data_IF_848297727365
#
_entry.id   IF_848297727365
#
_cell.length_a   1.000
_cell.length_b   1.000
_cell.length_c   1.000
_cell.angle_alpha   90.00
_cell.angle_beta   90.00
_cell.angle_gamma   90.00
#
_symmetry.space_group_name_H-M   'P 1'
#
loop_
_entity.id
_entity.type
_entity.pdbx_description
1 polymer ?
#
# COMPACT_ATOMS: atom_id res chain seq x y z
N UNK A 1 27.00 -6.54 30.22
CA UNK A 1 26.95 -4.90 29.54
C UNK A 1 26.54 -5.25 28.13
N UNK A 2 25.42 -4.90 27.64
CA UNK A 2 24.43 -4.90 26.30
C UNK A 2 25.61 -4.69 25.04
N UNK A 3 25.87 -5.71 24.26
CA UNK A 3 26.57 -4.99 22.90
C UNK A 3 26.52 -3.70 22.43
N UNK A 4 25.19 -3.06 22.17
CA UNK A 4 24.83 -1.79 22.29
C UNK A 4 25.78 -0.51 23.11
N UNK A 5 25.97 -0.94 24.26
CA UNK A 5 26.50 0.11 25.12
C UNK A 5 28.24 0.61 24.99
N UNK A 6 28.37 -1.15 24.93
CA UNK A 6 29.81 -1.32 24.29
C UNK A 6 30.06 -0.02 22.86
N UNK A 7 29.19 -0.48 21.94
CA UNK A 7 29.53 0.12 20.36
C UNK A 7 29.06 1.54 21.20
N UNK A 8 28.19 2.14 21.35
CA UNK A 8 28.12 3.71 21.94
C UNK A 8 29.56 4.01 22.13
N UNK A 9 30.32 3.78 23.42
CA UNK A 9 31.48 3.77 23.86
C UNK A 9 32.40 3.85 22.79
N UNK A 10 32.35 2.59 22.31
CA UNK A 10 33.16 3.03 21.20
C UNK A 10 33.45 3.77 19.77
N UNK A 11 32.30 4.45 19.45
CA UNK A 11 32.11 5.04 18.59
C UNK A 11 31.46 6.67 18.53
N UNK A 12 31.58 6.93 20.64
CA UNK A 12 31.82 8.46 20.88
C UNK A 12 32.71 9.09 21.40
N UNK A 13 32.95 10.06 21.35
CA UNK A 13 34.10 10.95 22.18
C UNK A 13 34.11 10.62 23.55
N UNK A 14 35.07 10.63 24.32
CA UNK A 14 34.69 10.49 26.08
C UNK A 14 34.28 11.26 26.70
N UNK A 15 34.51 12.58 26.36
CA UNK A 15 33.81 14.35 26.60
C UNK A 15 32.56 14.20 26.43
N UNK A 16 32.16 13.91 24.92
CA UNK A 16 30.55 13.68 24.54
C UNK A 16 29.67 12.70 25.33
N UNK A 17 30.50 11.80 25.80
CA UNK A 17 29.76 10.68 26.30
C UNK A 17 29.38 11.03 28.15
N UNK A 18 30.29 11.61 28.62
CA UNK A 18 30.96 12.15 30.16
C UNK A 18 29.43 13.10 30.42
N UNK A 19 29.10 13.89 29.60
CA UNK A 19 27.78 14.80 29.65
C UNK A 19 26.36 13.65 28.93
N UNK A 20 26.35 12.48 28.61
CA UNK A 20 25.06 11.70 28.98
C UNK A 20 25.11 11.16 30.19
N UNK A 21 23.80 10.66 30.37
CA UNK A 21 22.77 10.43 31.72
C UNK A 21 21.72 9.74 30.83
N UNK A 22 21.44 8.26 31.98
CA UNK A 22 20.16 8.18 32.13
C UNK A 22 19.81 6.90 30.38
N UNK A 23 21.28 6.55 30.02
CA UNK A 23 21.23 6.35 28.93
C UNK A 23 20.96 4.77 28.14
N UNK A 24 19.19 4.59 27.76
CA UNK A 24 18.54 3.85 27.20
C UNK A 24 18.60 3.14 25.93
N UNK A 25 19.43 2.35 25.27
CA UNK A 25 18.98 1.65 23.71
C UNK A 25 17.33 1.60 23.43
N UNK A 26 17.19 2.13 22.23
CA UNK A 26 15.68 2.12 21.88
C UNK A 26 15.72 1.31 20.50
N UNK A 27 16.67 1.40 19.20
CA UNK A 27 16.22 0.55 18.52
C UNK A 27 17.52 0.43 17.26
N UNK A 28 18.34 -0.68 16.83
CA UNK A 28 18.96 -0.47 15.87
C UNK A 28 18.04 -0.43 14.37
N UNK A 29 18.80 0.90 13.29
CA UNK A 29 18.02 1.29 12.02
C UNK A 29 18.97 0.72 11.35
N UNK A 30 19.15 0.78 10.46
CA UNK A 30 19.81 0.23 9.02
C UNK A 30 21.38 1.07 9.02
N UNK A 31 21.15 2.00 9.57
CA UNK A 31 22.20 3.14 9.44
C UNK A 31 22.96 3.69 10.53
N UNK A 32 21.90 3.13 12.01
CA UNK A 32 22.16 3.63 12.71
C UNK A 32 21.83 2.93 14.13
N UNK A 33 22.65 3.07 15.66
CA UNK A 33 21.87 3.08 16.73
C UNK A 33 21.26 4.36 17.04
N UNK A 34 19.95 4.24 17.59
CA UNK A 34 19.24 5.14 18.19
C UNK A 34 19.38 4.87 20.03
N UNK A 35 19.65 5.49 20.67
CA UNK A 35 19.80 5.90 22.36
C UNK A 35 18.63 7.19 22.85
N UNK A 36 18.32 6.87 23.99
CA UNK A 36 17.39 7.87 24.30
C UNK A 36 18.06 8.30 25.82
N UNK A 37 18.76 9.68 26.13
CA UNK A 37 19.59 9.90 27.53
C UNK A 37 19.04 11.18 27.72
N UNK A 38 19.66 11.15 28.62
CA UNK A 38 20.03 12.86 29.53
C UNK A 38 20.75 13.82 28.77
N UNK A 39 20.72 15.07 28.02
CA UNK A 39 22.30 15.74 27.73
C UNK A 39 21.91 17.11 28.34
N UNK A 40 22.88 17.72 29.41
CA UNK A 40 22.67 18.93 29.74
C UNK A 40 20.94 18.71 30.57
N UNK A 41 20.49 17.83 31.10
CA UNK A 41 19.30 17.72 31.93
C UNK A 41 18.12 17.73 30.94
N UNK A 42 18.41 17.86 29.78
CA UNK A 42 16.98 17.37 28.44
C UNK A 42 17.00 16.26 27.96
N UNK A 43 16.10 15.71 27.88
CA UNK A 43 16.00 14.25 27.36
C UNK A 43 16.35 14.34 25.44
N UNK A 44 16.96 13.70 24.94
CA UNK A 44 17.78 13.27 23.91
C UNK A 44 18.19 12.16 23.03
N UNK A 45 17.50 12.49 21.68
CA UNK A 45 17.61 11.53 21.60
C UNK A 45 19.45 11.29 20.96
N UNK A 46 20.16 10.34 20.69
CA UNK A 46 21.70 10.08 20.09
C UNK A 46 21.58 9.02 19.23
N UNK A 47 22.16 9.49 18.43
CA UNK A 47 22.05 8.51 16.73
C UNK A 47 23.49 8.56 16.71
N UNK A 48 23.85 6.91 16.82
CA UNK A 48 25.18 6.88 15.96
C UNK A 48 25.13 6.14 14.96
N UNK A 49 25.93 6.11 13.39
CA UNK A 49 26.20 5.74 12.60
C UNK A 49 26.89 4.16 12.71
N UNK A 50 26.50 3.40 11.95
CA UNK A 50 26.79 2.04 11.85
C UNK A 50 28.21 2.00 11.09
N UNK A 51 27.65 2.74 9.81
CA UNK A 51 28.89 2.36 8.22
C UNK A 51 29.20 3.97 8.46
N UNK A 52 30.19 4.37 8.12
CA UNK A 52 30.73 5.69 6.94
C UNK A 52 30.47 5.82 5.63
N UNK A 53 29.04 5.05 5.13
CA UNK A 53 28.94 4.67 4.31
C UNK A 53 27.84 5.56 3.28
N UNK A 54 27.48 6.70 3.94
CA UNK A 54 26.59 7.83 3.67
C UNK A 54 27.41 9.23 3.39
N UNK A 55 27.37 9.91 2.92
CA UNK A 55 27.78 11.33 2.48
C UNK A 55 26.63 12.09 3.30
N UNK A 56 26.65 12.40 4.64
CA UNK A 56 25.86 13.61 5.49
C UNK A 56 26.11 14.76 5.05
N UNK A 57 26.80 15.64 4.10
CA UNK A 57 27.04 16.98 4.65
C UNK A 57 26.12 17.59 4.40
N UNK A 58 24.70 17.20 3.39
CA UNK A 58 23.73 18.05 3.45
C UNK A 58 22.59 17.57 4.90
N UNK A 59 22.62 16.83 5.31
CA UNK A 59 21.91 16.02 6.31
C UNK A 59 22.45 17.01 7.67
N UNK A 60 23.92 17.19 7.99
CA UNK A 60 24.37 17.86 8.80
C UNK A 60 24.20 19.30 8.58
N UNK A 61 24.18 20.08 7.13
CA UNK A 61 23.69 21.15 7.23
C UNK A 61 22.51 21.76 7.92
N UNK A 62 21.64 21.10 7.79
CA UNK A 62 20.39 20.93 7.51
C UNK A 62 20.04 21.14 8.97
N UNK A 63 20.58 19.84 9.99
CA UNK A 63 20.27 19.72 11.34
C UNK A 63 21.05 20.92 12.23
N UNK A 64 22.23 20.94 11.65
CA UNK A 64 22.85 22.44 12.55
C UNK A 64 21.99 23.81 12.12
N UNK A 65 20.92 23.76 11.68
CA UNK A 65 20.28 24.70 11.56
C UNK A 65 19.10 24.98 12.36
N UNK A 66 18.70 23.89 12.58
CA UNK A 66 17.57 23.48 13.54
C UNK A 66 17.68 23.47 15.24
N UNK A 67 17.00 24.45 15.49
CA UNK A 67 17.17 24.26 17.39
C UNK A 67 16.93 23.93 18.06
N UNK A 68 16.23 22.39 17.35
CA UNK A 68 16.28 21.26 18.24
C UNK A 68 17.70 20.57 18.31
N UNK A 69 18.34 20.64 17.64
CA UNK A 69 19.90 19.99 17.57
C UNK A 69 20.93 20.82 18.53
N UNK A 70 21.34 19.77 19.21
CA UNK A 70 22.36 20.03 20.13
C UNK A 70 24.08 19.96 20.34
N UNK A 71 23.96 18.98 19.04
CA UNK A 71 25.14 18.59 18.71
C UNK A 71 24.94 17.89 17.60
N UNK A 72 25.90 17.39 16.33
CA UNK A 72 26.24 16.97 15.09
C UNK A 72 27.53 17.43 14.61
N UNK A 73 28.33 15.94 14.17
CA UNK A 73 29.54 15.80 13.81
C UNK A 73 30.00 14.38 13.56
N UNK A 74 30.24 14.20 12.21
CA UNK A 74 30.62 12.73 11.68
C UNK A 74 29.49 12.32 11.62
N UNK A 75 28.17 12.29 11.13
CA UNK A 75 26.91 11.83 11.59
C UNK A 75 26.40 11.38 13.26
N UNK A 76 27.07 11.99 14.15
CA UNK A 76 27.18 11.56 15.54
C UNK A 76 25.44 12.90 15.59
N UNK A 77 24.93 12.45 16.19
CA UNK A 77 23.21 13.06 16.11
C UNK A 77 22.84 13.17 17.89
N UNK A 78 23.39 14.41 18.34
CA UNK A 78 22.55 14.61 19.53
C UNK A 78 21.33 15.78 19.42
N UNK A 79 20.17 15.16 19.54
CA UNK A 79 18.97 16.21 19.58
C UNK A 79 18.09 16.02 20.45
N UNK A 80 17.00 17.15 21.12
CA UNK A 80 15.73 17.06 21.70
C UNK A 80 14.94 15.92 21.24
N UNK A 81 14.59 15.16 22.48
CA UNK A 81 14.10 14.07 22.30
C UNK A 81 11.84 14.22 22.33
N UNK A 82 11.69 14.13 20.91
CA UNK A 82 10.51 14.39 20.37
C UNK A 82 9.75 13.19 20.93
N UNK A 83 9.21 13.32 21.91
CA UNK A 83 8.25 12.18 22.35
C UNK A 83 6.62 12.46 21.31
N UNK A 84 6.43 11.75 19.73
CA UNK A 84 5.83 11.73 18.81
C UNK A 84 5.96 9.82 18.55
N UNK A 85 4.33 10.24 17.48
CA UNK A 85 4.55 9.12 16.93
C UNK A 85 4.91 9.41 14.92
N UNK A 86 4.94 8.52 14.42
CA UNK A 86 4.99 8.98 13.00
C UNK A 86 3.92 9.01 12.25
N UNK A 87 3.20 9.82 11.32
CA UNK A 87 1.98 9.84 10.93
C UNK A 87 1.26 8.27 10.08
N UNK A 88 2.33 7.67 9.98
CA UNK A 88 1.52 6.13 9.56
C UNK A 88 0.64 5.73 10.61
N UNK A 89 0.77 5.94 11.85
CA UNK A 89 -0.02 5.36 13.22
C UNK A 89 -0.99 6.34 13.45
N UNK A 90 -1.49 7.57 12.67
CA UNK A 90 -2.43 8.73 12.60
C UNK A 90 -3.41 8.40 12.08
N UNK A 91 -4.91 8.97 11.87
CA UNK A 91 -5.91 9.32 11.43
C UNK A 91 -5.87 10.71 10.91
N UNK A 92 -5.27 10.91 9.55
CA UNK A 92 -5.27 12.03 8.96
C UNK A 92 -6.43 13.15 9.11
N UNK A 93 -6.77 14.25 10.09
CA UNK A 93 -7.67 15.10 10.20
C UNK A 93 -7.66 15.89 9.15
N UNK A 94 -8.51 16.94 9.14
CA UNK A 94 -8.30 18.08 8.42
C UNK A 94 -7.10 19.50 9.10
N UNK A 95 -7.34 19.35 10.13
CA UNK A 95 -6.26 20.00 11.24
C UNK A 95 -5.17 19.68 11.30
N UNK A 96 -5.12 18.19 11.50
CA UNK A 96 -3.47 17.09 11.11
C UNK A 96 -3.35 17.93 10.05
N UNK A 97 -3.51 17.81 8.93
CA UNK A 97 -3.23 18.03 7.35
C UNK A 97 -2.80 19.84 7.62
N UNK A 98 -3.53 20.20 8.07
CA UNK A 98 -2.84 22.25 7.68
C UNK A 98 -1.87 22.26 9.18
N UNK A 99 -1.75 21.85 10.07
CA UNK A 99 -0.40 21.54 10.74
C UNK A 99 0.70 21.08 10.34
N UNK A 100 0.97 20.35 9.36
CA UNK A 100 1.96 19.45 8.56
C UNK A 100 2.25 20.47 7.83
N UNK A 101 1.17 20.66 6.71
CA UNK A 101 1.38 21.79 5.93
C UNK A 101 2.37 22.96 6.41
N UNK A 102 1.74 23.98 7.12
CA UNK A 102 2.63 24.59 8.16
C UNK A 102 3.45 24.65 8.40
N UNK A 103 4.09 23.16 8.67
CA UNK A 103 5.64 22.90 9.44
C UNK A 103 6.64 22.96 7.83
N UNK A 104 6.02 22.23 6.63
CA UNK A 104 6.31 22.59 5.68
C UNK A 104 6.86 23.92 5.53
N UNK A 105 6.29 24.75 5.15
CA UNK A 105 6.08 26.25 4.80
C UNK A 105 7.44 26.69 5.77
N UNK A 106 7.04 26.53 7.08
CA UNK A 106 8.33 26.77 7.98
C UNK A 106 9.59 26.34 7.43
N UNK A 107 9.57 25.00 7.15
CA UNK A 107 10.90 24.71 6.71
C UNK A 107 11.25 25.30 5.47
N UNK A 108 10.93 25.41 4.05
CA UNK A 108 10.55 26.02 2.94
C UNK A 108 11.48 27.71 3.13
N UNK A 109 11.32 27.88 4.13
CA UNK A 109 11.76 29.22 4.87
C UNK A 109 13.12 29.34 5.27
N UNK A 110 13.84 27.86 5.40
CA UNK A 110 15.34 27.93 5.95
C UNK A 110 16.36 28.80 4.69
N UNK A 111 16.85 29.25 4.96
CA UNK A 111 17.97 30.27 4.09
C UNK A 111 19.23 28.91 4.12
N UNK A 112 19.40 27.91 3.62
CA UNK A 112 20.02 27.25 3.56
C UNK A 112 21.12 26.96 2.02
N UNK A 113 22.10 26.52 1.92
CA UNK A 113 23.20 26.56 0.51
C UNK A 113 22.85 25.17 0.64
N UNK A 114 22.06 24.30 -0.09
CA UNK A 114 21.87 23.18 -0.29
C UNK A 114 22.06 23.04 -1.77
N UNK A 115 22.49 22.03 -2.55
CA UNK A 115 22.37 21.94 -4.53
C UNK A 115 20.75 21.84 -5.11
N UNK A 116 20.39 21.90 -5.59
CA UNK A 116 19.77 21.97 -6.87
C UNK A 116 19.10 20.43 -6.62
N UNK A 117 17.88 20.09 -6.85
CA UNK A 117 17.51 18.73 -6.97
C UNK A 117 17.62 18.52 -8.22
N UNK A 118 18.48 17.41 -8.64
CA UNK A 118 18.72 16.95 -10.26
C UNK A 118 17.51 16.12 -10.38
N UNK A 119 16.30 16.53 -11.29
CA UNK A 119 15.39 15.67 -11.71
C UNK A 119 16.05 15.12 -12.49
N UNK A 120 17.30 14.88 -13.24
CA UNK A 120 17.98 13.49 -14.18
C UNK A 120 18.43 12.70 -13.73
N UNK A 121 19.06 12.77 -12.07
CA UNK A 121 19.63 11.92 -11.47
C UNK A 121 19.73 10.56 -12.05
N UNK A 122 18.22 10.01 -12.43
CA UNK A 122 18.00 8.39 -12.12
C UNK A 122 17.99 8.31 -14.00
N UNK A 123 17.05 9.07 -14.72
CA UNK A 123 16.94 8.85 -16.22
C UNK A 123 16.57 10.52 -16.68
N UNK A 124 16.57 10.63 -18.01
CA UNK A 124 16.01 11.87 -18.38
C UNK A 124 15.02 12.10 -19.00
N UNK A 125 14.42 10.67 -18.66
CA UNK A 125 12.75 10.93 -19.10
C UNK A 125 12.58 11.05 -20.54
N UNK A 126 10.78 11.41 -20.40
CA UNK A 126 9.96 11.76 -21.67
C UNK A 126 10.31 13.09 -22.03
N UNK A 127 10.02 13.36 -23.00
CA UNK A 127 9.99 14.80 -23.62
C UNK A 127 9.19 15.78 -22.82
N UNK A 128 8.12 15.24 -23.23
CA UNK A 128 7.28 16.40 -21.78
C UNK A 128 7.66 16.19 -20.32
N UNK A 129 8.06 15.40 -19.60
CA UNK A 129 9.01 15.61 -18.18
C UNK A 129 10.35 16.80 -18.70
N UNK A 130 11.03 16.82 -19.53
CA UNK A 130 11.99 17.56 -19.48
C UNK A 130 11.23 18.86 -19.70
N UNK A 131 10.38 19.12 -20.65
CA UNK A 131 10.05 20.68 -20.67
C UNK A 131 9.40 20.76 -19.36
N UNK A 132 8.77 20.25 -18.55
CA UNK A 132 7.77 20.33 -17.53
C UNK A 132 8.92 20.79 -15.94
N UNK A 133 10.10 19.59 -15.99
CA UNK A 133 10.95 20.16 -15.49
C UNK A 133 11.98 21.73 -15.08
N UNK A 134 12.10 21.46 -16.72
CA UNK A 134 12.62 22.75 -17.25
C UNK A 134 11.76 24.38 -16.32
N UNK A 135 10.54 23.99 -16.63
CA UNK A 135 9.51 24.94 -16.63
C UNK A 135 9.73 25.32 -15.04
N UNK A 136 9.95 24.10 -13.68
CA UNK A 136 9.45 23.81 -12.37
C UNK A 136 11.10 24.20 -11.50
N UNK A 137 12.38 24.15 -12.29
CA UNK A 137 13.55 24.33 -11.90
C UNK A 137 14.08 25.64 -11.63
N UNK A 138 13.36 26.76 -11.58
CA UNK A 138 13.63 28.32 -11.98
C UNK A 138 14.05 28.93 -10.64
N UNK A 139 15.64 29.33 -10.58
CA UNK A 139 15.91 29.48 -9.53
C UNK A 139 15.50 30.71 -8.36
N UNK A 140 14.21 31.22 -9.02
CA UNK A 140 13.59 32.16 -8.09
C UNK A 140 12.64 31.77 -7.62
N UNK A 141 12.13 30.17 -7.77
CA UNK A 141 11.02 30.01 -7.57
C UNK A 141 11.00 28.56 -6.47
N UNK A 142 12.51 28.27 -6.26
CA UNK A 142 13.20 27.44 -5.81
C UNK A 142 13.27 28.02 -3.90
N UNK A 143 12.80 26.92 -2.89
CA UNK A 143 12.62 26.82 -1.66
C UNK A 143 13.88 25.64 -1.26
N UNK A 144 14.68 25.79 0.44
CA UNK A 144 14.94 24.55 1.02
C UNK A 144 13.43 23.41 0.97
N UNK A 145 13.94 22.74 0.10
CA UNK A 145 12.71 21.28 0.18
C UNK A 145 13.00 19.84 0.48
N UNK A 146 12.23 19.46 0.99
CA UNK A 146 12.99 18.22 1.69
C UNK A 146 13.07 16.92 1.44
N UNK A 147 12.35 16.95 -0.38
CA UNK A 147 12.39 15.84 -0.98
C UNK A 147 11.97 15.11 -1.32
N UNK A 148 12.10 14.09 0.37
CA UNK A 148 11.73 12.55 0.79
C UNK A 148 10.61 12.91 1.67
N UNK A 149 9.34 13.80 1.43
CA UNK A 149 8.69 13.68 2.41
C UNK A 149 7.73 12.40 2.63
N UNK A 150 7.70 11.91 3.54
CA UNK A 150 6.69 10.12 3.73
C UNK A 150 6.19 10.36 5.44
N UNK A 151 5.14 9.52 5.31
CA UNK A 151 4.60 9.46 6.46
C UNK A 151 5.34 8.87 8.13
N UNK A 152 6.38 8.09 7.01
CA UNK A 152 7.45 7.87 8.37
C UNK A 152 8.39 9.01 8.68
N UNK A 153 8.51 10.37 7.86
CA UNK A 153 9.29 11.59 8.12
C UNK A 153 8.74 12.26 8.61
N UNK A 154 7.50 12.36 9.08
CA UNK A 154 7.26 13.26 9.78
C UNK A 154 6.28 12.50 11.11
N UNK A 155 6.64 13.29 12.13
CA UNK A 155 6.52 12.78 13.52
C UNK A 155 5.35 14.32 14.53
N UNK A 156 4.76 13.58 14.70
CA UNK A 156 3.05 14.05 16.06
C UNK A 156 3.04 13.94 17.46
N UNK A 157 3.45 14.66 17.91
CA UNK A 157 3.35 14.49 19.28
C UNK A 157 1.87 14.59 19.98
N UNK A 158 1.44 13.87 21.01
CA UNK A 158 -0.13 13.94 21.83
C UNK A 158 -0.71 15.85 21.75
N UNK A 159 0.23 16.55 21.98
CA UNK A 159 -0.07 18.29 21.78
C UNK A 159 -0.84 18.33 20.01
N UNK A 160 -0.12 17.62 19.38
CA UNK A 160 0.05 17.90 18.17
C UNK A 160 1.04 19.07 17.32
N UNK A 161 1.88 18.78 17.70
CA UNK A 161 3.62 19.61 17.30
C UNK A 161 3.54 18.87 15.98
N UNK A 162 4.25 19.18 15.07
CA UNK A 162 4.85 18.84 14.29
C UNK A 162 6.29 18.55 14.16
N UNK A 163 7.32 18.04 13.97
CA UNK A 163 8.16 17.60 13.39
C UNK A 163 8.67 16.61 12.41
N UNK A 164 9.98 17.36 11.40
CA UNK A 164 9.91 16.73 10.08
C UNK A 164 11.43 16.24 11.05
N UNK A 165 11.89 14.85 9.72
CA UNK A 165 12.77 14.26 10.25
C UNK A 165 13.62 13.54 8.74
N UNK A 166 14.71 13.03 8.98
CA UNK A 166 15.06 12.50 7.45
C UNK A 166 15.63 13.31 6.65
N UNK A 167 16.63 13.92 6.60
CA UNK A 167 16.84 15.25 5.37
C UNK A 167 17.90 15.19 4.66
N UNK A 168 18.48 13.64 4.86
CA UNK A 168 19.31 13.46 3.31
C UNK A 168 19.36 14.02 2.20
N UNK A 169 17.43 14.13 2.02
CA UNK A 169 17.94 13.84 0.31
C UNK A 169 17.32 15.94 0.00
N UNK A 170 17.85 16.43 1.62
CA UNK A 170 16.76 18.35 1.33
C UNK A 170 17.38 18.59 0.19
N UNK A 171 16.86 19.75 -0.83
CA UNK A 171 17.77 20.17 -2.39
C UNK A 171 17.00 21.26 -2.08
N UNK A 172 17.69 22.07 -2.76
CA UNK A 172 16.86 22.90 -3.49
C UNK A 172 15.87 22.89 -4.70
N UNK A 173 14.33 22.84 -4.71
CA UNK A 173 13.58 22.40 -5.60
C UNK A 173 12.29 23.39 -5.62
N UNK A 174 11.58 23.10 -6.20
CA UNK A 174 9.98 24.03 -5.76
C UNK A 174 9.34 23.55 -4.76
N UNK A 175 8.79 24.02 -4.54
CA UNK A 175 7.75 24.12 -3.00
C UNK A 175 6.64 23.08 -3.42
N UNK A 176 6.11 22.81 -4.78
CA UNK A 176 5.02 21.93 -5.31
C UNK A 176 5.79 20.55 -5.06
N UNK A 177 6.88 19.64 -5.25
CA UNK A 177 7.47 19.03 -5.20
C UNK A 177 6.96 18.13 -3.48
N UNK A 178 7.80 19.34 -2.72
CA UNK A 178 7.29 18.54 -0.92
C UNK A 178 5.50 18.60 -0.72
N UNK A 179 4.47 19.59 -1.71
CA UNK A 179 3.41 19.32 -1.64
C UNK A 179 2.56 18.24 -2.04
N UNK A 180 3.03 18.12 -3.35
CA UNK A 180 2.90 16.89 -4.05
C UNK A 180 3.04 15.51 -3.47
N UNK A 181 4.07 15.11 -2.79
CA UNK A 181 4.76 13.98 -2.28
C UNK A 181 3.39 13.79 -0.92
N UNK A 182 2.56 14.72 -0.35
CA UNK A 182 1.75 14.25 0.67
C UNK A 182 0.70 14.09 0.45
N UNK A 183 0.28 14.13 -1.24
CA UNK A 183 -1.04 13.43 -1.44
C UNK A 183 -0.71 12.58 -2.30
N UNK A 184 0.57 12.53 -2.83
CA UNK A 184 0.65 10.97 -3.28
C UNK A 184 1.31 9.88 -2.52
N UNK A 185 2.03 10.18 -1.70
CA UNK A 185 2.69 9.22 -0.53
C UNK A 185 1.62 9.18 0.60
N UNK A 186 0.84 10.29 1.21
CA UNK A 186 0.50 10.36 2.61
C UNK A 186 -1.10 10.63 2.50
N UNK A 187 -2.13 10.24 1.42
CA UNK A 187 -3.35 10.39 1.67
C UNK A 187 -3.81 12.03 1.86
N UNK A 188 -3.22 12.89 1.76
CA UNK A 188 -3.20 13.93 2.19
C UNK A 188 -5.04 14.67 1.15
N UNK A 189 -5.46 15.42 1.41
CA UNK A 189 -6.97 16.11 0.73
C UNK A 189 -6.36 16.65 -0.55
N UNK A 190 -6.25 16.83 -1.56
CA UNK A 190 -5.59 17.18 -3.15
C UNK A 190 -6.16 18.84 -2.88
N UNK A 191 -7.80 19.38 -2.48
CA UNK A 191 -8.36 20.45 -2.38
C UNK A 191 -7.05 21.24 -1.33
N UNK A 192 -7.03 20.47 -0.04
CA UNK A 192 -6.14 21.17 1.05
C UNK A 192 -4.92 21.67 0.84
N UNK A 193 -4.17 20.64 0.00
CA UNK A 193 -2.70 21.05 -0.41
C UNK A 193 -3.08 22.16 -1.50
N UNK A 194 -3.83 21.79 -2.44
CA UNK A 194 -4.15 23.39 -3.47
C UNK A 194 -3.83 24.59 -3.00
N UNK A 195 -5.06 24.47 -1.92
CA UNK A 195 -5.23 25.76 -1.56
C UNK A 195 -4.36 26.41 -0.61
N UNK A 196 -3.59 25.11 -0.11
CA UNK A 196 -2.83 25.87 1.33
C UNK A 196 -1.43 26.52 -0.07
N UNK A 197 -1.00 25.91 -1.22
CA UNK A 197 0.13 26.16 -1.46
C UNK A 197 -0.19 26.99 -3.14
N UNK A 198 -1.44 27.35 -3.17
CA UNK A 198 -2.18 28.63 -4.02
C UNK A 198 -1.62 27.33 -5.14
N UNK A 199 -2.14 26.39 -5.53
CA UNK A 199 -1.95 25.91 -6.82
C UNK A 199 -3.06 25.57 -7.92
N UNK A 200 -2.91 25.84 -8.79
CA UNK A 200 -3.80 25.44 -9.76
C UNK A 200 -3.78 24.27 -9.71
N UNK A 201 -4.97 23.91 -10.58
CA UNK A 201 -5.33 22.49 -11.42
C UNK A 201 -4.56 21.54 -12.22
N UNK A 202 -3.81 23.08 -12.62
CA UNK A 202 -2.79 22.31 -14.32
C UNK A 202 -1.78 21.98 -13.48
N UNK A 203 -0.97 23.26 -12.19
CA UNK A 203 0.06 22.83 -11.99
C UNK A 203 0.06 22.14 -11.09
N UNK A 204 -0.77 21.08 -10.20
CA UNK A 204 -0.86 20.00 -9.48
C UNK A 204 -0.85 18.90 -10.58
N UNK A 205 -1.27 18.59 -11.97
CA UNK A 205 -1.21 17.71 -12.86
C UNK A 205 0.04 17.58 -12.90
N UNK A 206 0.98 18.47 -13.64
CA UNK A 206 2.24 19.00 -14.68
C UNK A 206 3.02 18.54 -13.05
N UNK A 207 3.15 18.67 -11.93
CA UNK A 207 4.41 18.80 -10.79
C UNK A 207 3.43 16.98 -10.15
N UNK A 208 2.66 16.81 -10.72
CA UNK A 208 2.22 15.07 -10.02
C UNK A 208 2.64 14.03 -11.14
N UNK A 209 2.73 14.84 -12.42
CA UNK A 209 3.53 14.08 -13.74
C UNK A 209 4.92 13.85 -13.09
N UNK A 210 5.91 15.25 -12.81
CA UNK A 210 7.44 15.24 -12.85
C UNK A 210 7.61 14.06 -11.51
N UNK A 211 6.48 13.93 -10.35
CA UNK A 211 7.29 13.29 -9.34
C UNK A 211 6.80 11.37 -9.54
N UNK A 212 5.80 11.81 -9.87
CA UNK A 212 5.56 9.88 -10.93
C UNK A 212 6.72 9.65 -11.14
N UNK A 213 6.85 9.75 -12.90
CA UNK A 213 8.30 9.96 -13.47
C UNK A 213 9.16 9.90 -13.15
N UNK A 214 9.47 10.52 -11.84
CA UNK A 214 10.98 10.61 -11.43
C UNK A 214 10.82 9.44 -10.58
N UNK A 215 9.94 9.25 -9.59
CA UNK A 215 10.01 8.12 -8.88
C UNK A 215 10.14 6.82 -9.44
N UNK A 216 9.43 6.70 -10.67
CA UNK A 216 9.51 5.66 -11.39
C UNK A 216 11.06 5.18 -12.02
N UNK A 217 11.43 5.96 -12.41
CA UNK A 217 12.85 5.98 -12.44
C UNK A 217 13.97 5.77 -11.65
N UNK A 218 13.74 6.38 -10.30
CA UNK A 218 14.28 5.68 -9.15
C UNK A 218 13.92 4.44 -9.08
N UNK A 219 12.81 3.76 -8.56
CA UNK A 219 12.54 2.34 -8.42
C UNK A 219 13.15 1.53 -9.68
N UNK A 220 12.71 1.86 -11.35
CA UNK A 220 13.82 0.85 -12.21
C UNK A 220 15.08 1.20 -11.71
N UNK A 221 15.71 2.25 -11.19
CA UNK A 221 17.10 2.11 -11.15
C UNK A 221 17.65 1.01 -10.14
N UNK A 222 16.95 0.94 -8.93
CA UNK A 222 17.08 0.77 -7.60
C UNK A 222 16.44 -1.15 -8.15
N UNK A 223 15.58 -1.28 -8.80
CA UNK A 223 14.63 -2.69 -8.60
C UNK A 223 15.06 -3.87 -10.06
N UNK A 224 15.26 -2.66 -10.95
CA UNK A 224 15.53 -3.52 -12.70
C UNK A 224 16.24 -4.86 -12.23
N UNK A 225 17.44 -4.69 -11.38
CA UNK A 225 18.46 -5.84 -11.22
C UNK A 225 18.33 -6.45 -10.14
N UNK A 226 16.99 -6.42 -9.51
CA UNK A 226 16.74 -6.96 -8.09
C UNK A 226 16.74 -8.04 -8.06
N UNK A 227 17.79 -8.96 -7.15
CA UNK A 227 17.87 -10.38 -6.77
C UNK A 227 17.37 -10.52 -5.82
N UNK A 228 16.43 -11.16 -5.64
CA UNK A 228 15.80 -11.89 -4.05
C UNK A 228 16.64 -12.45 -3.41
N UNK A 229 17.67 -11.76 -2.52
CA UNK A 229 18.54 -12.59 -1.77
C UNK A 229 17.79 -13.91 -0.39
N UNK A 230 18.35 -14.89 -0.67
CA UNK A 230 18.38 -16.03 0.23
C UNK A 230 17.11 -15.61 1.73
N UNK A 231 17.79 -14.59 2.05
CA UNK A 231 17.52 -14.61 3.11
C UNK A 231 16.07 -13.57 3.72
N UNK A 232 15.82 -13.02 2.40
CA UNK A 232 14.86 -11.67 2.83
C UNK A 232 13.26 -12.76 2.63
N UNK A 233 12.46 -12.42 3.55
CA UNK A 233 11.34 -13.37 4.23
C UNK A 233 10.24 -13.07 3.38
N UNK A 234 10.00 -14.53 2.94
CA UNK A 234 9.11 -14.78 1.84
C UNK A 234 7.66 -14.50 2.54
N UNK A 235 7.00 -13.87 2.33
CA UNK A 235 5.68 -13.25 2.96
C UNK A 235 4.29 -14.12 2.56
N UNK A 236 3.67 -15.13 3.01
CA UNK A 236 1.98 -15.48 2.29
C UNK A 236 2.18 -17.01 2.54
N UNK A 237 0.42 -17.45 2.49
CA UNK A 237 0.79 -18.64 2.48
C UNK A 237 0.19 -19.11 0.81
N UNK A 238 -0.10 -17.95 -0.10
CA UNK A 238 -0.30 -17.41 -1.43
C UNK A 238 0.26 -18.55 -2.29
N UNK A 239 -1.16 -19.28 -2.99
CA UNK A 239 -0.12 -20.34 -4.08
C UNK A 239 0.73 -20.14 -5.34
N UNK A 240 -0.12 -18.83 -5.77
CA UNK A 240 0.50 -17.79 -7.43
C UNK A 240 1.18 -17.07 -7.45
N UNK A 241 1.67 -16.15 -6.35
CA UNK A 241 2.59 -15.25 -6.40
C UNK A 241 3.81 -15.62 -5.24
N UNK A 242 4.83 -14.94 -5.54
CA UNK A 242 6.17 -15.13 -4.73
C UNK A 242 6.03 -13.72 -3.78
N UNK A 243 5.53 -13.48 -2.82
CA UNK A 243 5.86 -11.91 -2.42
C UNK A 243 6.70 -12.18 -1.16
N UNK A 244 7.51 -11.17 -1.13
CA UNK A 244 8.52 -10.28 -0.10
C UNK A 244 7.78 -8.91 0.60
N UNK A 245 8.92 -9.05 1.88
CA UNK A 245 8.80 -7.81 2.30
C UNK A 245 9.86 -7.38 2.90
N UNK A 246 10.40 -5.95 2.34
CA UNK A 246 11.99 -5.81 2.13
C UNK A 246 11.54 -4.16 2.98
N UNK A 247 11.65 -3.94 3.94
CA UNK A 247 11.39 -2.56 4.92
C UNK A 247 9.89 -2.11 4.71
N UNK A 248 9.94 -1.11 3.66
CA UNK A 248 8.05 -0.45 4.36
C UNK A 248 7.44 -1.10 2.14
N UNK A 249 8.26 -2.04 1.52
CA UNK A 249 8.26 -2.24 0.62
C UNK A 249 7.70 -3.52 0.42
N UNK A 250 6.70 -4.08 0.08
CA UNK A 250 5.93 -5.34 -0.78
C UNK A 250 6.09 -5.48 -1.83
N UNK A 251 6.94 -6.40 -2.51
CA UNK A 251 7.74 -6.75 -3.80
C UNK A 251 6.58 -8.22 -3.78
N UNK A 252 5.97 -8.32 -5.08
CA UNK A 252 5.12 -9.54 -5.79
C UNK A 252 6.10 -9.75 -6.88
N UNK A 253 6.32 -11.36 -7.09
CA UNK A 253 7.00 -11.91 -8.22
C UNK A 253 5.90 -12.16 -8.96
N UNK A 254 5.54 -11.93 -10.21
CA UNK A 254 4.31 -11.94 -10.80
C UNK A 254 4.77 -13.39 -11.46
N UNK A 255 3.78 -14.85 -11.31
CA UNK A 255 3.98 -16.06 -11.92
C UNK A 255 2.43 -15.76 -13.09
N UNK A 256 2.78 -16.21 -14.13
CA UNK A 256 1.80 -16.25 -14.88
C UNK A 256 1.08 -17.30 -15.19
N UNK A 257 -0.34 -17.67 -15.37
CA UNK A 257 -1.04 -19.15 -15.94
C UNK A 257 -2.11 -18.77 -16.98
N UNK A 258 -1.84 -17.89 -17.26
CA UNK A 258 -2.68 -17.14 -18.73
C UNK A 258 -3.64 -16.67 -18.26
N UNK A 259 -4.25 -17.01 -16.99
CA UNK A 259 -5.68 -16.15 -16.26
C UNK A 259 -5.08 -14.96 -15.43
N UNK A 260 -4.23 -15.13 -15.15
CA UNK A 260 -3.75 -13.95 -13.78
C UNK A 260 -2.78 -12.74 -14.70
N UNK A 261 -2.75 -11.59 -13.95
CA UNK A 261 -1.64 -10.58 -14.36
C UNK A 261 -2.31 -9.83 -16.27
N UNK A 262 -3.52 -9.99 -16.02
CA UNK A 262 -3.92 -9.75 -17.30
C UNK A 262 -3.86 -8.02 -17.25
N UNK A 263 -4.15 -7.31 -16.72
CA UNK A 263 -4.21 -5.84 -16.35
C UNK A 263 -3.29 -5.60 -15.66
N UNK A 264 -2.41 -3.80 -15.77
CA UNK A 264 -1.50 -3.42 -14.87
C UNK A 264 -2.17 -2.88 -13.94
N UNK A 265 -1.73 -3.20 -12.61
CA UNK A 265 -2.22 -2.66 -11.27
C UNK A 265 -2.87 -1.36 -11.02
N UNK A 266 -1.93 -0.19 -11.64
CA UNK A 266 -1.77 1.10 -11.71
C UNK A 266 -3.07 1.65 -12.21
N UNK A 267 -4.02 0.61 -12.53
CA UNK A 267 -5.43 0.87 -13.09
C UNK A 267 -5.97 1.27 -11.89
N UNK A 268 -5.83 0.80 -10.07
CA UNK A 268 -6.36 1.01 -9.47
C UNK A 268 -6.24 1.80 -8.68
N UNK A 269 -4.98 2.54 -8.95
CA UNK A 269 -4.24 3.46 -7.71
C UNK A 269 -5.28 4.49 -7.37
N UNK A 270 -6.45 4.93 -7.92
CA UNK A 270 -7.28 5.98 -7.24
C UNK A 270 -8.49 5.46 -6.46
N UNK A 271 -8.59 4.13 -6.17
CA UNK A 271 -9.46 3.29 -5.51
C UNK A 271 -8.89 3.14 -3.67
N UNK A 272 -9.65 3.75 -3.17
CA UNK A 272 -8.97 4.14 -1.77
C UNK A 272 -8.89 2.63 -0.69
N UNK A 273 -9.84 1.37 -1.32
CA UNK A 273 -9.64 0.49 -0.90
C UNK A 273 -8.22 -0.28 -1.50
N UNK A 274 -7.02 0.00 -2.73
CA UNK A 274 -6.37 -0.56 -3.03
C UNK A 274 -4.81 0.55 -2.74
N UNK A 275 -4.35 -0.26 -2.71
CA UNK A 275 -2.77 0.49 -2.02
C UNK A 275 -1.76 1.08 -3.38
N UNK A 276 -1.43 2.11 -4.07
CA UNK A 276 -0.87 2.50 -4.74
C UNK A 276 0.48 1.65 -4.99
N UNK A 277 0.56 1.06 -6.58
CA UNK A 277 1.79 1.01 -7.13
C UNK A 277 2.64 2.03 -7.10
N UNK A 278 3.92 1.49 -6.49
CA UNK A 278 4.85 2.02 -6.56
C UNK A 278 5.77 2.13 -8.24
N UNK A 279 6.08 0.79 -8.46
CA UNK A 279 6.29 -0.05 -9.64
C UNK A 279 5.71 -1.01 -9.82
N UNK A 280 5.56 -0.92 -11.53
CA UNK A 280 5.44 -2.51 -11.96
C UNK A 280 5.94 -2.58 -13.35
N UNK A 281 6.56 -3.90 -13.74
CA UNK A 281 7.10 -4.62 -14.72
C UNK A 281 5.80 -5.76 -15.30
N UNK A 282 6.90 -6.32 -16.11
CA UNK A 282 6.41 -8.06 -16.72
C UNK A 282 6.08 -8.84 -15.89
N UNK A 283 7.18 -8.35 -14.77
CA UNK A 283 7.80 -9.57 -14.06
C UNK A 283 7.37 -9.36 -12.73
N UNK A 284 7.33 -8.19 -11.98
CA UNK A 284 7.33 -7.77 -10.57
C UNK A 284 6.07 -6.49 -10.06
N UNK A 285 5.54 -6.61 -9.58
CA UNK A 285 4.99 -5.13 -9.01
C UNK A 285 5.51 -5.13 -7.13
N UNK A 286 5.56 -3.27 -7.31
CA UNK A 286 6.49 -3.17 -5.97
C UNK A 286 5.63 -1.94 -5.46
N UNK A 287 4.81 -2.24 -3.91
CA UNK A 287 3.83 -1.39 -3.60
C UNK A 287 4.08 -1.27 -2.18
N UNK A 288 4.00 -0.23 -1.21
CA UNK A 288 3.74 0.01 -0.32
C UNK A 288 3.29 -1.45 0.94
N UNK A 289 3.82 -1.47 1.92
CA UNK A 289 3.35 -2.88 2.91
C UNK A 289 2.63 -2.18 3.70
N UNK A 290 1.33 -3.14 3.69
CA UNK A 290 -0.01 -2.19 4.68
C UNK A 290 0.64 -3.68 5.94
N UNK A 291 0.84 -2.78 6.83
CA UNK A 291 0.38 -3.21 8.47
C UNK A 291 -0.57 -3.58 8.57
N UNK A 292 -1.46 -4.50 8.78
CA UNK A 292 -2.35 -4.96 8.97
C UNK A 292 -3.04 -5.77 10.40
N UNK A 293 -4.07 -4.95 10.58
CA UNK A 293 -4.41 -5.33 12.31
C UNK A 293 -5.42 -6.66 12.03
N UNK A 294 -5.29 -7.79 12.74
CA UNK A 294 -6.60 -8.48 12.71
C UNK A 294 -8.20 -8.00 12.43
N UNK A 295 -8.71 -9.17 11.79
CA UNK A 295 -10.21 -9.06 11.53
C UNK A 295 -10.73 -9.68 12.25
N UNK A 296 -12.12 -9.24 13.07
CA UNK A 296 -13.66 -10.04 13.36
C UNK A 296 -14.39 -9.98 12.30
N UNK A 297 -14.44 -11.14 11.01
CA UNK A 297 -15.47 -11.14 10.08
C UNK A 297 -17.20 -11.52 10.99
N UNK A 298 -16.99 -11.52 12.06
CA UNK A 298 -18.49 -11.72 12.60
C UNK A 298 -18.53 -9.93 13.01
N UNK A 299 -18.06 -9.03 12.85
CA UNK A 299 -17.78 -7.94 12.87
C UNK A 299 -19.16 -7.04 12.04
N UNK A 300 -20.08 -6.66 11.91
CA UNK A 300 -20.79 -6.49 11.45
C UNK A 300 -20.66 -4.75 10.48
N UNK A 301 -19.86 -4.15 11.01
CA UNK A 301 -19.44 -2.92 10.86
C UNK A 301 -18.00 -3.35 9.96
N UNK A 302 -17.43 -3.79 10.10
CA UNK A 302 -16.45 -4.47 9.50
C UNK A 302 -17.06 -5.15 8.19
N UNK A 303 -18.12 -6.07 8.10
CA UNK A 303 -18.35 -6.66 6.92
C UNK A 303 -19.71 -5.38 6.37
N UNK A 304 -20.22 -4.30 6.84
CA UNK A 304 -19.93 -3.34 6.44
C UNK A 304 -18.88 -2.65 5.08
N UNK A 305 -18.44 -2.08 5.67
CA UNK A 305 -17.11 -1.67 5.09
C UNK A 305 -16.54 -2.60 4.30
N UNK A 306 -16.09 -3.35 4.06
CA UNK A 306 -16.17 -4.68 3.02
C UNK A 306 -17.02 -4.89 1.63
N UNK A 307 -18.21 -4.37 2.00
CA UNK A 307 -19.54 -4.43 1.61
C UNK A 307 -19.24 -2.87 0.45
N UNK A 308 -18.64 -1.75 1.30
CA UNK A 308 -18.49 -0.72 0.57
C UNK A 308 -17.15 -0.41 -0.54
N UNK A 309 -16.29 -1.39 0.62
CA UNK A 309 -15.02 -1.10 -0.59
C UNK A 309 -15.32 -2.10 -1.84
N UNK A 310 -16.28 -2.95 -1.86
CA UNK A 310 -16.20 -3.78 -3.11
C UNK A 310 -17.24 -2.74 -4.12
N UNK A 311 -18.33 -2.04 -3.19
CA UNK A 311 -18.94 -0.81 -4.13
C UNK A 311 -18.33 0.46 -5.09
N UNK A 312 -16.78 0.49 -4.08
CA UNK A 312 -15.99 1.49 -4.62
C UNK A 312 -15.27 0.87 -5.84
N UNK A 313 -14.83 -0.21 -5.90
CA UNK A 313 -14.36 -0.96 -7.33
C UNK A 313 -15.74 -1.02 -8.40
N UNK A 314 -16.58 -1.64 -8.17
CA UNK A 314 -18.10 -2.09 -8.90
C UNK A 314 -18.56 -1.11 -9.56
N UNK A 315 -18.25 0.55 -8.68
CA UNK A 315 -18.44 1.78 -9.37
C UNK A 315 -17.85 2.38 -10.03
N UNK A 316 -16.58 1.84 -9.61
CA UNK A 316 -15.48 2.91 -10.48
C UNK A 316 -15.69 2.55 -12.06
N UNK A 317 -15.05 3.65 -12.63
CA UNK A 317 -14.52 3.75 -14.30
C UNK A 317 -13.97 2.98 -14.63
N UNK A 318 -12.71 2.37 -14.06
CA UNK A 318 -12.15 1.44 -14.52
C UNK A 318 -12.30 0.45 -15.38
N UNK A 319 -11.56 -0.17 -16.78
CA UNK A 319 -12.01 -0.56 -18.06
C UNK A 319 -10.76 -1.79 -17.85
N UNK A 320 -11.44 -3.04 -17.46
CA UNK A 320 -10.87 -4.62 -17.70
C UNK A 320 -11.17 -5.27 -18.54
N UNK A 321 -10.31 -6.50 -19.11
CA UNK A 321 -10.53 -7.13 -19.99
C UNK A 321 -11.40 -8.08 -19.26
N UNK A 322 -12.68 -8.43 -20.37
CA UNK A 322 -13.59 -9.45 -19.64
C UNK A 322 -13.05 -10.58 -18.93
N UNK A 323 -14.08 -11.21 -18.00
CA UNK A 323 -14.09 -12.32 -17.95
C UNK A 323 -14.38 -13.51 -18.86
N UNK A 324 -13.79 -14.18 -18.63
CA UNK A 324 -14.62 -15.89 -19.41
C UNK A 324 -14.84 -16.89 -18.52
N UNK A 325 -15.52 -16.50 -17.41
CA UNK A 325 -15.57 -17.43 -16.40
C UNK A 325 -15.92 -19.35 -16.96
N UNK A 326 -17.02 -19.06 -17.74
CA UNK A 326 -17.14 -20.40 -18.61
C UNK A 326 -15.70 -21.15 -18.70
N UNK A 327 -15.08 -20.85 -19.80
CA UNK A 327 -14.11 -20.74 -20.24
C UNK A 327 -13.03 -21.44 -19.12
N UNK A 328 -13.08 -20.40 -17.97
CA UNK A 328 -12.13 -20.97 -16.86
C UNK A 328 -12.60 -22.31 -16.44
N UNK A 329 -13.71 -22.39 -15.87
CA UNK A 329 -13.96 -23.59 -15.44
C UNK A 329 -14.36 -24.96 -15.82
N UNK A 330 -13.93 -24.99 -17.39
CA UNK A 330 -13.76 -25.76 -18.18
C UNK A 330 -12.42 -26.24 -18.33
N UNK A 331 -11.51 -25.60 -18.45
CA UNK A 331 -10.45 -25.94 -18.52
C UNK A 331 -9.91 -26.76 -16.73
N UNK A 332 -10.80 -25.94 -15.83
CA UNK A 332 -10.03 -26.73 -14.35
C UNK A 332 -11.04 -27.81 -14.33
N UNK A 333 -12.33 -28.12 -14.93
CA UNK A 333 -13.05 -29.50 -15.04
C UNK A 333 -12.11 -30.25 -15.76
N UNK A 334 -11.56 -29.93 -17.01
CA UNK A 334 -10.96 -30.63 -18.10
C UNK A 334 -9.49 -31.38 -17.28
N UNK A 335 -8.58 -30.90 -16.02
CA UNK A 335 -7.78 -31.15 -15.38
C UNK A 335 -7.62 -31.71 -14.40
N UNK A 336 -9.72 -31.95 -13.74
CA UNK A 336 -10.13 -32.71 -12.67
C UNK A 336 -10.78 -33.99 -13.39
N UNK A 337 -10.83 -34.54 -14.15
CA UNK A 337 -10.92 -35.49 -15.20
C UNK A 337 -11.09 -37.32 -14.26
N UNK A 338 -10.18 -36.98 -13.44
CA UNK A 338 -10.05 -37.83 -12.36
C UNK A 338 -9.93 -37.82 -11.32
N UNK A 339 -10.45 -36.94 -11.05
CA UNK A 339 -10.72 -36.20 -9.31
C UNK A 339 -12.02 -36.71 -8.59
N UNK A 340 -11.84 -38.11 -8.12
CA UNK A 340 -13.07 -39.06 -7.49
C UNK A 340 -13.63 -38.10 -6.73
N UNK A 341 -13.71 -37.60 -5.65
CA UNK A 341 -14.60 -36.81 -4.61
C UNK A 341 -15.08 -35.78 -5.27
N UNK A 342 -14.57 -34.99 -6.34
CA UNK A 342 -15.18 -34.02 -7.25
C UNK A 342 -16.32 -34.43 -8.15
N UNK A 343 -16.40 -35.50 -8.76
CA UNK A 343 -16.95 -36.35 -9.71
C UNK A 343 -17.97 -36.93 -9.04
N UNK A 344 -17.95 -37.54 -7.46
CA UNK A 344 -19.34 -38.07 -6.95
C UNK A 344 -19.78 -36.79 -6.60
N UNK A 345 -19.92 -35.54 -6.18
CA UNK A 345 -20.77 -34.75 -6.10
C UNK A 345 -21.28 -33.99 -7.09
N UNK A 346 -20.24 -33.65 -8.08
CA UNK A 346 -20.64 -32.69 -8.99
C UNK A 346 -21.06 -33.51 -10.13
N UNK A 347 -22.07 -34.05 -10.18
CA UNK A 347 -22.44 -34.84 -11.41
C UNK A 347 -22.58 -33.88 -12.65
N UNK A 348 -22.76 -34.83 -13.64
CA UNK A 348 -22.97 -33.87 -15.16
C UNK A 348 -23.86 -32.85 -15.65
N UNK A 349 -25.65 -33.37 -14.94
CA UNK A 349 -25.85 -32.89 -14.96
C UNK A 349 -25.76 -31.49 -13.97
N UNK A 350 -25.47 -31.24 -13.00
CA UNK A 350 -24.81 -30.16 -12.01
C UNK A 350 -24.01 -28.82 -12.78
N UNK A 351 -22.79 -29.89 -13.85
CA UNK A 351 -21.60 -29.61 -14.11
C UNK A 351 -22.30 -28.44 -15.30
N UNK A 352 -23.00 -29.26 -16.26
CA UNK A 352 -23.73 -28.67 -17.24
C UNK A 352 -24.92 -27.58 -17.00
N UNK A 353 -25.42 -27.46 -15.79
CA UNK A 353 -26.51 -26.11 -15.34
C UNK A 353 -25.46 -24.86 -15.14
N UNK A 354 -24.65 -25.36 -14.23
CA UNK A 354 -23.70 -24.44 -14.04
C UNK A 354 -22.59 -24.14 -15.29
N UNK A 355 -22.71 -24.20 -16.26
CA UNK A 355 -21.94 -24.16 -17.54
C UNK A 355 -22.57 -22.86 -18.40
N UNK A 356 -24.08 -23.52 -18.62
CA UNK A 356 -24.81 -22.98 -19.14
C UNK A 356 -25.06 -21.40 -18.25
N UNK A 357 -25.44 -21.20 -17.10
CA UNK A 357 -25.62 -20.35 -16.41
C UNK A 357 -24.35 -19.14 -16.78
N UNK A 358 -22.98 -19.77 -16.50
CA UNK A 358 -21.60 -19.05 -16.26
C UNK A 358 -21.26 -18.75 -18.27
N UNK A 359 -21.88 -19.27 -19.12
CA UNK A 359 -22.78 -18.60 -20.58
C UNK A 359 -23.13 -17.21 -20.50
N UNK A 360 -24.33 -17.09 -19.93
CA UNK A 360 -25.02 -15.71 -19.61
C UNK A 360 -24.40 -14.72 -18.85
N UNK A 361 -23.73 -14.67 -18.00
CA UNK A 361 -22.65 -14.03 -16.87
C UNK A 361 -22.50 -12.40 -17.96
N UNK A 362 -23.00 -11.31 -17.73
CA UNK A 362 -22.45 -10.68 -17.92
C UNK A 362 -21.19 -9.77 -17.50
N UNK A 363 -20.56 -8.89 -17.66
CA UNK A 363 -19.28 -8.44 -17.01
C UNK A 363 -19.78 -6.78 -17.49
N UNK A 364 -20.36 -6.21 -16.53
CA UNK A 364 -20.69 -5.37 -16.00
C UNK A 364 -20.08 -4.46 -15.64
N UNK A 365 -19.23 -5.22 -14.76
CA UNK A 365 -18.67 -4.06 -13.16
C UNK A 365 -16.78 -4.49 -13.58
N UNK A 366 -15.82 -3.81 -12.87
CA UNK A 366 -14.50 -4.20 -12.53
C UNK A 366 -14.50 -4.90 -11.53
N UNK A 367 -13.98 -6.48 -11.67
CA UNK A 367 -14.41 -7.15 -10.30
C UNK A 367 -13.11 -7.63 -9.94
N UNK A 368 -12.90 -7.85 -8.57
CA UNK A 368 -11.50 -8.51 -8.12
C UNK A 368 -11.47 -9.80 -8.37
N UNK A 369 -12.18 -10.38 -8.49
CA UNK A 369 -12.78 -12.24 -9.01
C UNK A 369 -11.44 -13.31 -7.61
N UNK A 370 -11.66 -12.58 -6.33
CA UNK A 370 -10.76 -13.68 -5.26
C UNK A 370 -10.99 -12.38 -4.38
N UNK A 371 -12.09 -12.33 -3.77
CA UNK A 371 -12.04 -11.60 -2.44
C UNK A 371 -12.51 -12.70 -1.57
N UNK A 372 -11.40 -13.73 -0.92
CA UNK A 372 -11.12 -14.54 0.39
C UNK A 372 -10.47 -13.67 1.60
N UNK A 373 -10.38 -14.07 2.66
CA UNK A 373 -10.13 -13.44 4.00
C UNK A 373 -8.60 -13.23 3.92
N UNK A 374 -7.67 -13.65 2.79
CA UNK A 374 -6.46 -13.55 3.01
C UNK A 374 -6.12 -12.29 1.91
N UNK A 375 -7.03 -11.93 1.16
CA UNK A 375 -7.20 -10.53 0.38
C UNK A 375 -7.70 -9.56 0.91
N UNK A 376 -8.25 -9.47 2.08
CA UNK A 376 -8.46 -8.44 2.95
C UNK A 376 -7.86 -8.48 4.11
N UNK A 377 -7.57 -6.82 4.18
CA UNK A 377 -6.59 -6.26 5.30
C UNK A 377 -7.38 -4.89 5.76
N UNK A 378 -7.17 -5.08 6.79
CA UNK A 378 -7.50 -3.91 7.88
C UNK A 378 -6.23 -2.83 8.24
N UNK A 379 -6.41 -1.70 7.74
CA UNK A 379 -5.55 -1.26 7.79
C UNK A 379 -4.99 -0.42 9.16
N UNK A 380 -3.89 0.00 10.07
CA UNK A 380 -3.61 0.59 11.30
C UNK A 380 -4.65 1.98 11.26
N UNK A 381 -5.06 2.00 10.16
CA UNK A 381 -6.05 3.44 10.31
C UNK A 381 -7.58 3.06 10.22
N UNK A 382 -7.36 1.32 10.33
CA UNK A 382 -9.17 1.27 9.87
C UNK A 382 -10.04 0.77 9.21
N UNK A 383 -9.03 1.15 8.04
CA UNK A 383 -9.69 1.33 6.36
C UNK A 383 -9.53 -0.16 5.92
N UNK A 384 -10.27 -0.87 4.95
CA UNK A 384 -10.62 -1.60 4.37
C UNK A 384 -9.60 -1.72 3.03
N UNK A 385 -8.45 -2.81 2.93
CA UNK A 385 -7.70 -2.79 1.77
C UNK A 385 -7.60 -4.15 1.10
N UNK A 386 -7.88 -4.01 -0.24
CA UNK A 386 -7.92 -5.45 -1.14
C UNK A 386 -6.78 -5.56 -1.42
N UNK A 387 -5.33 -6.26 -1.49
CA UNK A 387 -4.65 -6.79 -2.46
C UNK A 387 -4.89 -8.06 -3.61
N UNK A 388 -3.75 -8.37 -3.89
CA UNK A 388 -4.02 -9.29 -5.00
C UNK A 388 -4.90 -9.13 -6.19
N UNK A 389 -4.86 -7.98 -6.83
CA UNK A 389 -5.84 -7.99 -8.08
C UNK A 389 -5.55 -8.53 -9.37
N UNK A 390 -4.45 -9.80 -9.18
CA UNK A 390 -4.12 -11.09 -10.14
C UNK A 390 -4.96 -11.06 -10.82
N UNK A 391 -6.43 -11.40 -10.93
CA UNK A 391 -7.39 -11.93 -11.28
C UNK A 391 -8.36 -11.38 -11.65
N UNK A 392 -8.08 -10.01 -11.65
CA UNK A 392 -9.42 -8.92 -11.67
C UNK A 392 -9.68 -8.93 -12.87
N UNK A 393 -11.04 -8.80 -13.63
CA UNK A 393 -11.67 -8.01 -14.68
C UNK A 393 -12.92 -7.99 -14.78
N UNK A 394 -13.77 -7.76 -15.85
CA UNK A 394 -14.68 -7.35 -15.91
C UNK A 394 -15.59 -8.28 -15.60
N UNK A 395 -16.88 -8.51 -14.77
CA UNK A 395 -17.54 -9.48 -14.59
C UNK A 395 -18.68 -8.80 -14.08
N UNK A 396 -19.73 -10.37 -13.72
CA UNK A 396 -20.96 -9.99 -13.21
C UNK A 396 -20.60 -9.04 -12.03
N UNK A 397 -21.67 -8.61 -11.24
CA UNK A 397 -21.76 -7.85 -10.31
C UNK A 397 -22.25 -8.59 -8.91
N UNK A 398 -22.60 -9.77 -9.09
CA UNK A 398 -23.04 -10.74 -7.83
C UNK A 398 -21.61 -11.54 -7.77
N UNK A 399 -20.46 -11.93 -8.38
CA UNK A 399 -19.73 -12.43 -7.93
C UNK A 399 -18.39 -12.47 -7.56
N UNK A 400 -17.96 -10.99 -7.01
CA UNK A 400 -17.58 -10.60 -5.95
C UNK A 400 -18.17 -10.40 -4.35
N UNK A 401 -19.54 -10.42 -4.59
CA UNK A 401 -20.42 -10.42 -3.27
C UNK A 401 -20.18 -12.05 -2.91
N UNK A 402 -20.65 -12.66 -3.97
CA UNK A 402 -21.28 -13.81 -3.26
C UNK A 402 -20.00 -15.11 -3.18
N UNK A 403 -18.66 -14.81 -4.08
CA UNK A 403 -17.63 -15.22 -2.86
C UNK A 403 -17.03 -14.94 -2.10
N UNK A 404 -16.91 -13.00 -1.60
CA UNK A 404 -16.77 -13.05 -0.65
C UNK A 404 -17.63 -13.84 0.38
N UNK A 405 -19.01 -13.06 -0.05
CA UNK A 405 -19.99 -14.01 1.59
C UNK A 405 -19.11 -15.72 1.71
N UNK A 406 -19.33 -16.41 0.91
CA UNK A 406 -18.92 -17.67 1.15
C UNK A 406 -17.69 -17.86 1.77
N UNK A 407 -16.68 -16.84 1.24
CA UNK A 407 -15.46 -17.78 1.64
C UNK A 407 -14.85 -16.73 3.25
N UNK A 408 -16.27 -15.57 3.95
CA UNK A 408 -16.07 -15.36 5.08
C UNK A 408 -16.83 -15.89 5.85
N UNK A 409 -17.43 -17.34 5.34
CA UNK A 409 -18.63 -17.96 6.22
C UNK A 409 -19.96 -16.86 6.69
N UNK A 410 -20.10 -16.10 6.01
CA UNK A 410 -20.89 -15.14 6.60
C UNK A 410 -22.45 -15.96 7.24
N UNK A 411 -23.01 -15.86 8.40
CA UNK A 411 -24.50 -16.28 8.33
C UNK A 411 -25.35 -15.67 7.27
N UNK A 412 -26.59 -16.12 7.42
CA UNK A 412 -27.48 -15.49 6.75
C UNK A 412 -28.18 -14.13 6.98
N UNK A 413 -27.89 -13.69 8.16
CA UNK A 413 -28.14 -12.21 9.15
C UNK A 413 -26.87 -11.30 8.58
N UNK A 414 -25.81 -12.08 8.86
CA UNK A 414 -24.74 -10.78 8.45
C UNK A 414 -24.40 -10.80 6.76
N UNK A 415 -24.81 -11.76 5.78
CA UNK A 415 -24.91 -11.63 4.41
C UNK A 415 -26.32 -10.85 3.68
N UNK A 416 -27.09 -10.30 4.66
CA UNK A 416 -28.12 -9.53 3.98
C UNK A 416 -27.81 -8.41 4.47
N UNK A 417 -26.87 -8.30 5.46
CA UNK A 417 -26.56 -6.57 6.03
C UNK A 417 -25.43 -6.20 5.02
N UNK A 418 -24.53 -7.15 4.56
CA UNK A 418 -23.60 -7.10 3.59
C UNK A 418 -23.98 -6.75 2.27
N UNK A 419 -25.36 -7.37 1.93
CA UNK A 419 -25.86 -7.06 0.68
C UNK A 419 -26.39 -5.73 0.33
N UNK A 420 -27.02 -4.91 1.62
CA UNK A 420 -27.57 -3.92 2.13
C UNK A 420 -27.02 -3.06 1.54
N UNK A 421 -26.04 -2.86 2.59
CA UNK A 421 -24.84 -2.14 2.65
C UNK A 421 -24.52 -2.12 1.37
N UNK A 422 -23.88 -3.08 0.36
CA UNK A 422 -23.53 -3.16 -0.50
C UNK A 422 -24.63 -2.02 -1.94
N UNK A 423 -26.05 -2.14 -1.53
CA UNK A 423 -27.05 -2.31 -2.31
C UNK A 423 -27.04 -0.68 -2.16
N UNK A 424 -27.07 -0.02 -0.54
CA UNK A 424 -27.09 1.70 -0.36
C UNK A 424 -25.78 2.48 -1.12
N UNK A 425 -25.11 1.62 -0.80
CA UNK A 425 -22.78 2.62 -1.72
C UNK A 425 -23.12 2.06 -2.97
N UNK A 426 -23.96 1.43 -3.68
CA UNK A 426 -23.76 1.15 -5.13
C UNK A 426 -25.15 1.74 -5.50
N UNK A 427 -26.27 2.41 -4.97
CA UNK A 427 -27.51 2.76 -5.42
C UNK A 427 -27.75 1.89 -6.49
N UNK A 428 -27.81 0.86 -6.58
CA UNK A 428 -28.23 -0.62 -6.95
C UNK A 428 -28.98 -1.59 -6.37
N UNK A 429 -30.15 -2.35 -6.91
CA UNK A 429 -30.99 -3.12 -6.30
C UNK A 429 -30.68 -4.55 -6.43
N UNK A 430 -30.42 -5.19 -5.41
CA UNK A 430 -29.92 -6.61 -5.40
C UNK A 430 -30.95 -7.80 -6.31
N UNK A 431 -30.63 -8.46 -7.15
CA UNK A 431 -31.96 -9.51 -7.19
C UNK A 431 -31.86 -10.65 -6.56
N UNK A 432 -31.97 -11.23 -5.72
CA UNK A 432 -31.61 -12.18 -4.74
C UNK A 432 -31.55 -13.91 -5.63
N UNK A 433 -32.40 -13.52 -6.57
CA UNK A 433 -31.69 -14.66 -7.10
C UNK A 433 -30.42 -15.12 -7.98
N UNK A 434 -30.17 -14.04 -8.77
CA UNK A 434 -29.58 -13.90 -9.68
C UNK A 434 -28.31 -13.88 -8.60
N UNK A 435 -28.12 -13.21 -7.15
CA UNK A 435 -26.89 -13.58 -6.45
C UNK A 435 -26.66 -15.29 -6.10
N UNK A 436 -28.18 -15.83 -6.14
CA UNK A 436 -28.19 -17.25 -5.04
C UNK A 436 -27.50 -18.61 -5.83
N UNK A 437 -27.95 -17.75 -7.73
CA UNK A 437 -27.31 -18.42 -9.01
C UNK A 437 -25.71 -18.24 -9.04
N UNK A 438 -25.16 -17.09 -9.16
CA UNK A 438 -23.93 -16.51 -8.91
C UNK A 438 -23.20 -17.01 -7.58
N UNK A 439 -23.66 -17.30 -6.52
CA UNK A 439 -22.82 -18.16 -5.52
C UNK A 439 -23.10 -19.16 -5.71
N UNK A 440 -23.81 -20.01 -6.76
CA UNK A 440 -23.71 -21.53 -6.76
C UNK A 440 -22.46 -21.56 -7.13
N UNK A 441 -22.43 -21.06 -8.52
CA UNK A 441 -21.47 -20.57 -9.63
C UNK A 441 -20.37 -20.26 -9.21
N UNK A 442 -19.73 -19.27 -8.33
CA UNK A 442 -18.72 -18.67 -7.72
C UNK A 442 -17.93 -19.59 -7.03
N UNK A 443 -19.15 -20.35 -6.29
CA UNK A 443 -18.17 -21.41 -5.42
C UNK A 443 -17.58 -22.69 -5.79
N UNK A 444 -18.26 -23.04 -7.01
CA UNK A 444 -18.13 -24.05 -7.88
C UNK A 444 -16.65 -24.04 -8.23
N UNK A 445 -16.70 -21.97 -8.90
CA UNK A 445 -15.25 -21.99 -9.61
C UNK A 445 -14.37 -22.04 -8.52
N UNK A 446 -14.18 -21.65 -7.68
CA UNK A 446 -13.28 -21.53 -6.29
C UNK A 446 -12.80 -22.76 -5.93
N UNK A 447 -14.08 -24.06 -5.97
CA UNK A 447 -13.50 -25.25 -5.55
C UNK A 447 -12.70 -25.75 -6.93
N UNK A 448 -13.24 -25.39 -7.99
CA UNK A 448 -12.31 -26.49 -9.00
C UNK A 448 -10.75 -25.74 -9.14
N UNK A 449 -11.29 -24.33 -9.49
CA UNK A 449 -9.52 -23.73 -9.45
C UNK A 449 -8.80 -24.36 -8.15
N UNK A 450 -9.25 -24.49 -6.84
CA UNK A 450 -8.35 -24.90 -5.59
C UNK A 450 -7.65 -25.93 -5.95
N UNK A 451 -8.57 -26.92 -6.23
CA UNK A 451 -8.80 -28.51 -6.48
C UNK A 451 -7.10 -28.77 -7.91
N UNK A 452 -7.29 -27.57 -8.60
CA UNK A 452 -6.21 -27.91 -9.75
C UNK A 452 -4.65 -27.74 -9.24
N UNK A 453 -4.63 -27.09 -8.21
CA UNK A 453 -3.33 -26.09 -7.13
C UNK A 453 -3.09 -27.43 -6.20
N UNK A 454 -4.28 -27.70 -5.49
CA UNK A 454 -4.16 -28.31 -4.25
C UNK A 454 -5.15 -29.89 -4.47
N UNK A 455 -4.97 -31.20 -4.62
CA UNK A 455 -5.80 -32.12 -4.94
C UNK A 455 -6.28 -32.68 -3.78
N UNK A 456 -6.02 -32.42 -2.73
CA UNK A 456 -6.60 -32.79 -1.05
C UNK A 456 -6.98 -31.50 -0.61
N UNK A 457 -7.19 -30.34 -1.31
CA UNK A 457 -8.10 -29.07 -0.78
C UNK A 457 -9.24 -29.66 -0.14
N UNK A 458 -9.76 -29.23 1.24
CA UNK A 458 -11.09 -29.81 1.57
C UNK A 458 -11.86 -28.58 1.30
N UNK A 459 -13.13 -29.04 0.47
CA UNK A 459 -14.21 -28.29 -0.22
C UNK A 459 -15.17 -28.66 0.66
N UNK A 460 -15.59 -28.80 1.42
CA UNK A 460 -16.54 -29.69 1.87
C UNK A 460 -17.77 -28.74 2.06
N UNK A 461 -16.84 -27.52 2.90
CA UNK A 461 -18.06 -26.10 3.29
C UNK A 461 -18.55 -25.11 2.34
N UNK A 462 -17.35 -25.00 1.40
CA UNK A 462 -17.83 -24.67 -0.33
C UNK A 462 -19.00 -25.35 -0.95
N UNK A 463 -19.22 -26.72 -0.65
CA UNK A 463 -20.21 -27.86 -1.64
C UNK A 463 -21.38 -27.55 -1.11
N UNK A 464 -21.96 -26.93 0.11
CA UNK A 464 -23.20 -26.74 0.16
C UNK A 464 -23.50 -25.68 -0.16
N UNK A 465 -22.51 -24.28 -0.19
CA UNK A 465 -23.26 -22.92 -1.17
C UNK A 465 -23.21 -23.22 -2.72
N UNK A 466 -22.73 -24.19 -3.07
CA UNK A 466 -23.49 -24.67 -4.68
C UNK A 466 -24.52 -25.21 -4.33
N UNK A 467 -24.37 -26.37 -3.82
CA UNK A 467 -25.62 -27.22 -3.86
C UNK A 467 -27.56 -26.95 -3.49
N UNK A 468 -27.17 -26.53 -2.12
CA UNK A 468 -28.29 -25.72 -1.66
C UNK A 468 -28.92 -24.84 -2.54
N UNK A 469 -27.85 -24.18 -3.56
CA UNK A 469 -28.25 -23.11 -4.15
C UNK A 469 -28.39 -23.00 -5.60
N UNK A 470 -28.89 -24.51 -5.87
CA UNK A 470 -29.50 -24.97 -7.42
C UNK A 470 -30.72 -24.86 -7.15
N UNK A 471 -31.38 -24.72 -6.50
CA UNK A 471 -33.41 -24.84 -6.46
C UNK A 471 -33.47 -23.49 -7.21
N UNK A 472 -32.54 -22.25 -7.27
CA UNK A 472 -32.53 -20.92 -7.91
C UNK A 472 -32.74 -21.03 -9.41
N UNK A 473 -32.17 -22.24 -10.12
CA UNK A 473 -31.72 -22.44 -11.52
C UNK A 473 -33.37 -22.96 -11.72
N UNK A 474 -34.10 -23.09 -11.36
CA UNK A 474 -35.52 -24.08 -11.27
C UNK A 474 -36.18 -23.06 -12.01
#
# INVERSE_FOLDING_TARGET
MTNYMQFLKENISKELLSELSDIEFIYKGFHNYTFKAKYKRKDVQVRIPISNLVNHDIEELVLKSLSATLYYENGILIREWFQGKTLEYIKLTKEIQLKVIKKIKEFHQLTLNVPKMDFHHYKKGSKKYVDLVAKYTKDADLVTSHCDLSAKNILINETGNIELIDFEWVRKAHPFFDAITLVQSQNFNPEIVKTEFCMTDQQFEEITFISDEFRQHGYESVYSNFVINSDTPKIGKGLTNLSYVQNDLFIQIKQKNGFNHLNKLSLFDKLKCNEKVIFENENMIIRKYINSLDINFSNEYIIANIAKAISELHCSQIQLKNNSIRQRIEKYIEMLNDHIKFNLIFTPDIIKTLLIYAEFLTNDVPSHNDLNKENILLDNTNNIKFIDFEYSSMNNIYFDLSYCASALVLSSELELKFLNSYSENSNRIIDINEYYKTKALANFYGIAWSLTINPEFDFSWLTNNVLDNLIYFK
#
